data_IF_835358987325
#
_entry.id   IF_835358987325
#
_cell.length_a   1.000
_cell.length_b   1.000
_cell.length_c   1.000
_cell.angle_alpha   90.00
_cell.angle_beta   90.00
_cell.angle_gamma   90.00
#
_symmetry.space_group_name_H-M   'P 1'
#
loop_
_entity.id
_entity.type
_entity.pdbx_description
1 polymer ?
#
# COMPACT_ATOMS: atom_id res chain seq x y z
N UNK A 1 -14.45 16.29 13.42
CA UNK A 1 -14.24 14.98 13.04
C UNK A 1 -13.60 15.20 11.21
N UNK A 2 -13.11 14.51 10.49
CA UNK A 2 -13.20 14.39 9.49
C UNK A 2 -13.88 13.41 8.41
N UNK A 3 -15.12 13.51 7.63
CA UNK A 3 -15.49 12.85 6.97
C UNK A 3 -14.69 12.20 6.03
N UNK A 4 -14.38 10.92 5.42
CA UNK A 4 -13.54 10.84 4.15
C UNK A 4 -13.84 8.97 4.47
N UNK A 5 -12.71 8.72 3.00
CA UNK A 5 -13.06 7.06 2.83
C UNK A 5 -12.36 6.28 3.91
N UNK A 6 -12.83 5.22 4.75
CA UNK A 6 -11.85 5.13 6.00
C UNK A 6 -10.68 4.08 4.75
N UNK A 7 -10.89 3.60 3.60
CA UNK A 7 -9.82 3.02 3.53
C UNK A 7 -8.95 3.77 2.77
N UNK A 8 -9.12 4.80 2.62
CA UNK A 8 -7.84 6.04 2.69
C UNK A 8 -6.39 6.13 4.05
N UNK A 9 -6.82 5.36 4.68
CA UNK A 9 -5.73 4.87 5.91
C UNK A 9 -4.58 4.19 5.64
N UNK A 10 -4.95 2.72 4.86
CA UNK A 10 -4.31 2.15 4.03
C UNK A 10 -3.05 2.96 3.16
N UNK A 11 -2.91 4.38 2.91
CA UNK A 11 -2.30 5.07 2.08
C UNK A 11 -0.97 4.88 2.29
N UNK A 12 -0.15 5.03 3.67
CA UNK A 12 0.78 4.45 4.10
C UNK A 12 1.45 3.37 4.20
N UNK A 13 0.91 1.95 3.89
CA UNK A 13 1.07 1.02 4.00
C UNK A 13 2.52 0.44 3.50
N UNK A 14 2.86 1.36 2.59
CA UNK A 14 4.44 1.07 1.84
C UNK A 14 5.58 1.00 3.56
N UNK A 15 5.27 1.76 4.75
CA UNK A 15 6.42 1.35 5.42
C UNK A 15 6.32 0.12 6.31
N UNK A 16 4.49 -0.56 6.49
CA UNK A 16 4.80 -1.76 6.72
C UNK A 16 5.10 -2.62 5.88
N UNK A 17 4.58 -3.03 4.30
CA UNK A 17 5.37 -3.56 3.42
C UNK A 17 6.87 -3.61 3.87
N UNK A 18 7.19 -2.72 3.87
CA UNK A 18 8.95 -2.56 3.85
C UNK A 18 9.75 -3.45 4.57
N UNK A 19 8.77 -3.47 6.30
CA UNK A 19 9.49 -4.17 6.97
C UNK A 19 8.63 -5.71 6.87
N UNK A 20 7.70 -6.31 6.65
CA UNK A 20 6.92 -7.29 6.76
C UNK A 20 5.45 -6.99 6.00
N UNK A 21 5.53 -8.24 4.44
CA UNK A 21 4.80 -7.94 3.59
C UNK A 21 3.87 -9.13 4.46
N UNK A 22 4.11 -9.84 4.84
CA UNK A 22 2.41 -11.02 5.90
C UNK A 22 1.87 -10.12 6.81
N UNK A 23 2.86 -9.31 7.58
CA UNK A 23 1.92 -8.16 8.75
C UNK A 23 1.14 -7.40 7.63
N UNK A 24 1.78 -6.87 6.44
CA UNK A 24 0.62 -6.20 6.33
C UNK A 24 -0.59 -6.17 5.40
N UNK A 25 -0.32 -7.81 4.84
CA UNK A 25 -1.35 -8.48 4.73
C UNK A 25 -2.20 -8.95 5.79
N UNK A 26 -1.55 -9.26 6.89
CA UNK A 26 -2.38 -9.31 8.22
C UNK A 26 -3.45 -8.07 8.69
N UNK A 27 -2.91 -6.66 8.53
CA UNK A 27 -3.56 -5.54 8.51
C UNK A 27 -4.93 -4.99 7.75
N UNK A 28 -4.28 -5.73 6.30
CA UNK A 28 -5.61 -5.61 5.86
C UNK A 28 -6.81 -6.88 5.77
N UNK A 29 -6.42 -7.65 5.97
CA UNK A 29 -7.19 -9.37 6.65
C UNK A 29 -8.46 -8.50 7.72
N UNK A 30 -6.94 -8.45 8.99
CA UNK A 30 -7.76 -8.53 10.06
C UNK A 30 -9.04 -6.99 10.03
N UNK A 31 -8.78 -6.18 8.87
CA UNK A 31 -9.62 -4.91 8.96
C UNK A 31 -10.86 -5.93 8.12
N UNK A 32 -10.97 -6.42 6.89
CA UNK A 32 -12.25 -6.68 6.15
C UNK A 32 -12.54 -8.03 6.29
N UNK A 33 -12.08 -8.50 7.79
CA UNK A 33 -12.81 -9.98 8.10
C UNK A 33 -12.05 -11.49 7.43
N UNK A 34 -10.76 -11.33 6.73
CA UNK A 34 -10.30 -12.45 5.83
C UNK A 34 -10.98 -11.80 4.32
N UNK A 35 -11.73 -10.85 3.81
CA UNK A 35 -12.32 -10.63 2.58
C UNK A 35 -12.07 -9.38 2.20
N UNK A 36 -11.15 -9.14 1.94
CA UNK A 36 -11.07 -7.92 1.35
C UNK A 36 -11.34 -7.82 0.23
N UNK A 37 -12.63 -6.68 -0.35
CA UNK A 37 -13.13 -6.68 -1.33
C UNK A 37 -12.19 -6.25 -2.56
N UNK A 38 -12.33 -6.47 -3.82
CA UNK A 38 -11.58 -6.18 -4.77
C UNK A 38 -11.04 -4.48 -5.39
N UNK A 39 -12.34 -4.01 -5.09
CA UNK A 39 -12.72 -2.26 -5.20
C UNK A 39 -11.48 -1.90 -4.25
N UNK A 40 -11.12 -2.19 -2.88
CA UNK A 40 -10.21 -1.59 -2.23
C UNK A 40 -8.73 -1.93 -2.39
N UNK A 41 -8.43 -3.24 -3.86
CA UNK A 41 -6.72 -2.88 -4.10
C UNK A 41 -6.96 -1.53 -5.45
N UNK A 42 -8.20 -1.22 -5.74
CA UNK A 42 -8.13 -0.69 -7.14
C UNK A 42 -7.87 0.97 -6.16
N UNK A 43 -8.89 1.10 -5.04
CA UNK A 43 -8.16 2.37 -4.33
C UNK A 43 -7.13 2.52 -3.58
N UNK A 44 -6.37 1.31 -3.45
CA UNK A 44 -5.20 1.04 -2.55
C UNK A 44 -3.53 1.37 -3.63
N UNK A 45 -4.27 1.41 -4.66
CA UNK A 45 -3.24 1.59 -5.73
C UNK A 45 -3.49 3.16 -6.05
N UNK A 46 -4.92 4.28 -6.39
CA UNK A 46 -4.76 5.06 -6.18
C UNK A 46 -3.97 6.00 -5.26
N UNK A 47 -4.28 5.84 -3.76
CA UNK A 47 -4.45 6.16 -2.76
C UNK A 47 -2.80 6.33 -2.29
N UNK A 48 -2.19 5.26 -3.04
CA UNK A 48 -0.71 4.90 -3.24
C UNK A 48 -0.01 6.08 -4.07
N UNK A 49 -0.43 6.22 -5.20
CA UNK A 49 -0.01 6.97 -6.21
C UNK A 49 -0.13 8.48 -5.73
N UNK A 50 -1.44 8.71 -5.05
CA UNK A 50 -1.59 10.67 -4.61
C UNK A 50 -0.59 10.33 -3.19
N UNK A 51 -0.56 9.33 -2.75
CA UNK A 51 0.67 9.51 -1.25
C UNK A 51 1.98 9.98 -1.99
N UNK A 52 2.13 9.22 -2.54
CA UNK A 52 3.70 8.92 -3.14
C UNK A 52 3.99 10.76 -3.92
N UNK A 53 3.19 11.38 -4.77
CA UNK A 53 3.07 12.68 -5.23
C UNK A 53 3.14 13.31 -4.21
N UNK A 54 1.89 12.73 -3.00
CA UNK A 54 2.16 14.45 -1.86
C UNK A 54 2.90 14.67 -1.05
N UNK A 55 3.70 12.98 -1.00
CA UNK A 55 5.19 13.44 -0.24
C UNK A 55 5.96 13.79 -0.56
N UNK A 56 6.48 13.98 -2.27
CA UNK A 56 7.22 15.25 -2.12
C UNK A 56 7.41 16.81 -1.86
N UNK A 57 6.20 17.21 -1.78
CA UNK A 57 6.25 18.58 -0.81
C UNK A 57 6.72 18.89 0.37
N UNK A 58 6.19 17.69 0.97
CA UNK A 58 6.62 17.56 2.39
C UNK A 58 8.41 17.32 2.54
N UNK A 59 8.65 16.72 1.66
CA UNK A 59 10.35 15.99 1.88
C UNK A 59 10.89 17.25 1.21
N UNK A 60 10.76 18.47 0.25
CA UNK A 60 11.64 18.90 0.01
C UNK A 60 11.89 20.33 1.22
N UNK A 61 11.23 20.34 1.71
CA UNK A 61 12.32 21.68 3.20
C UNK A 61 12.58 20.61 4.52
N UNK A 62 12.85 19.57 4.20
CA UNK A 62 13.27 18.33 4.79
C UNK A 62 15.18 18.10 4.70
N UNK A 63 15.12 18.12 3.27
CA UNK A 63 16.02 18.29 2.68
C UNK A 63 16.21 16.79 1.79
N UNK A 64 17.48 16.44 1.45
CA UNK A 64 17.92 15.72 0.60
C UNK A 64 17.83 14.59 0.31
N UNK A 65 17.92 13.96 1.76
CA UNK A 65 17.91 12.26 2.37
C UNK A 65 16.34 12.39 2.61
N UNK A 66 15.46 12.81 2.59
CA UNK A 66 14.04 12.76 2.76
C UNK A 66 13.25 12.63 1.14
N UNK A 67 13.88 13.75 0.56
CA UNK A 67 13.81 13.70 -1.00
C UNK A 67 13.94 11.76 -1.51
N UNK A 68 14.88 11.80 -1.45
CA UNK A 68 15.85 10.27 -1.95
C UNK A 68 14.74 9.31 -1.02
N UNK A 69 14.28 9.35 0.06
CA UNK A 69 13.35 8.35 0.32
C UNK A 69 12.25 8.03 -0.16
N UNK A 70 11.77 9.17 -0.39
CA UNK A 70 9.94 9.47 -0.98
C UNK A 70 10.54 9.06 -2.68
N UNK A 71 11.24 8.79 -3.21
CA UNK A 71 11.72 8.54 -4.58
C UNK A 71 11.82 7.37 -4.34
N UNK A 72 12.83 6.59 -3.81
CA UNK A 72 12.82 5.11 -3.63
C UNK A 72 11.57 3.84 -3.30
N UNK A 73 10.52 4.87 -2.17
CA UNK A 73 9.61 4.33 -2.16
C UNK A 73 8.49 4.50 -3.48
N UNK A 74 8.64 5.84 -4.01
CA UNK A 74 7.77 5.62 -5.45
C UNK A 74 8.26 4.19 -6.27
N UNK A 75 9.60 4.50 -6.41
CA UNK A 75 10.17 3.33 -7.31
C UNK A 75 9.41 1.36 -6.96
N UNK A 76 9.82 1.23 -5.17
CA UNK A 76 9.10 0.19 -5.54
C UNK A 76 7.69 -0.14 -5.23
N UNK A 77 6.74 1.15 -5.43
CA UNK A 77 5.31 1.31 -5.21
C UNK A 77 4.96 0.71 -6.83
N UNK A 78 5.85 1.88 -7.27
CA UNK A 78 5.31 1.48 -9.09
C UNK A 78 5.98 0.12 -9.53
N UNK A 79 7.07 -0.59 -9.02
CA UNK A 79 7.09 -2.45 -9.05
C UNK A 79 6.43 -2.87 -8.59
N UNK A 80 5.15 -2.95 -7.98
CA UNK A 80 4.32 -3.98 -6.92
C UNK A 80 2.97 -3.46 -8.26
N UNK A 81 3.00 -2.46 -8.82
CA UNK A 81 1.91 -2.06 -10.11
C UNK A 81 2.49 -2.55 -11.29
N UNK A 82 3.42 -3.39 -11.54
CA UNK A 82 4.30 -3.65 -12.92
C UNK A 82 2.57 -4.68 -13.74
N UNK A 83 2.65 -4.36 -15.00
CA UNK A 83 1.75 -4.84 -15.78
C UNK A 83 -0.08 -4.38 -15.62
N UNK A 84 0.25 -3.12 -15.21
CA UNK A 84 -1.26 -2.63 -14.77
C UNK A 84 -2.31 -3.43 -14.37
N UNK A 85 -1.59 -3.86 -13.08
CA UNK A 85 -2.21 -4.60 -12.31
C UNK A 85 -2.65 -4.22 -10.83
N UNK A 86 -3.63 -4.37 -10.74
CA UNK A 86 -4.68 -3.92 -9.67
C UNK A 86 -4.40 -4.02 -8.13
N UNK A 87 -3.99 -5.61 -8.32
CA UNK A 87 -3.52 -5.93 -6.31
C UNK A 87 -1.66 -6.31 -6.93
N UNK A 88 -1.21 -5.59 -5.32
CA UNK A 88 0.25 -5.42 -5.61
C UNK A 88 0.56 -6.88 -5.49
N UNK A 89 1.75 -6.61 -6.43
CA UNK A 89 2.65 -8.16 -6.16
C UNK A 89 3.02 -8.39 -4.85
N UNK A 90 2.86 -7.95 -3.48
CA UNK A 90 3.45 -8.43 -2.61
C UNK A 90 2.52 -9.10 -1.57
N UNK A 91 1.22 -8.49 -2.21
CA UNK A 91 -0.02 -9.14 -1.68
C UNK A 91 -0.58 -10.41 -2.11
N UNK A 92 -0.43 -10.74 -4.03
CA UNK A 92 -0.36 -11.51 -4.31
C UNK A 92 0.42 -12.54 -3.56
N UNK A 93 1.15 -12.82 -3.29
CA UNK A 93 2.38 -13.39 -3.11
C UNK A 93 1.90 -13.72 -1.61
N UNK A 94 1.91 -13.18 -0.67
CA UNK A 94 1.58 -12.89 1.02
C UNK A 94 0.44 -13.26 1.58
N UNK A 95 -0.53 -12.43 0.59
CA UNK A 95 -2.00 -12.05 1.39
C UNK A 95 -3.04 -13.42 0.59
N UNK A 96 -2.55 -14.35 -0.55
CA UNK A 96 -3.51 -15.51 -0.59
C UNK A 96 -2.89 -16.66 0.23
N UNK A 97 -4.95 -16.71 0.74
CA UNK A 97 -5.33 -17.63 2.10
C UNK A 97 -5.21 -18.70 1.44
N UNK A 98 -4.40 -19.48 1.74
CA UNK A 98 -4.17 -21.12 1.40
C UNK A 98 -5.39 -21.36 1.98
N UNK A 99 -6.44 -22.12 1.10
CA UNK A 99 -7.81 -22.87 1.91
C UNK A 99 -7.00 -23.91 2.51
N UNK A 100 -7.39 -23.90 3.99
CA UNK A 100 -7.05 -25.33 4.37
C UNK A 100 -7.90 -26.06 3.90
N UNK A 101 -6.87 -27.20 3.30
CA UNK A 101 -7.88 -28.46 2.57
C UNK A 101 -8.43 -28.80 3.69
N UNK A 102 -9.58 -29.41 4.16
CA UNK A 102 -10.45 -29.85 4.67
C UNK A 102 -10.35 -31.56 5.16
#
# INVERSE_FOLDING_TARGET
MGVGDPWEEFNRIIWSVKVSEPFACGQIHGYFNQEPPHEFFKLLKLYSYVNAIASLPWAIPLGQEQIDIMHDNYQIMRDWYRDDSEIPTWYQTHGSIKKKDD
#
